data_IF_393222357900
#
_entry.id   IF_393222357900
#
_cell.length_a   1.000
_cell.length_b   1.000
_cell.length_c   1.000
_cell.angle_alpha   90.00
_cell.angle_beta   90.00
_cell.angle_gamma   90.00
#
_symmetry.space_group_name_H-M   'P 1'
#
loop_
_entity.id
_entity.type
_entity.pdbx_description
1 polymer ?
#
# COMPACT_ATOMS: atom_id res chain seq x y z
N UNK A 1 -19.46 6.68 -7.68
CA UNK A 1 -18.54 5.82 -7.74
C UNK A 1 -16.90 7.08 -8.16
N UNK A 2 -16.42 7.09 -6.56
CA UNK A 2 -15.39 8.24 -6.87
C UNK A 2 -13.69 7.81 -7.03
N UNK A 3 -13.66 7.82 -7.88
CA UNK A 3 -12.20 7.44 -8.11
C UNK A 3 -11.14 7.95 -7.23
N UNK A 4 -9.99 8.32 -6.48
CA UNK A 4 -9.47 8.65 -5.31
C UNK A 4 -8.46 8.46 -5.99
N UNK A 5 -8.47 9.77 -6.85
CA UNK A 5 -7.09 10.00 -7.73
C UNK A 5 -5.65 11.29 -7.18
N UNK A 6 -5.81 11.27 -5.60
CA UNK A 6 -4.95 11.83 -4.98
C UNK A 6 -4.81 11.41 -3.80
N UNK A 7 -4.42 10.46 -3.80
CA UNK A 7 -3.75 9.73 -2.02
C UNK A 7 -2.40 10.01 -1.97
N UNK A 8 -1.91 9.81 -0.46
CA UNK A 8 -0.52 9.98 -0.22
C UNK A 8 -0.48 8.94 1.34
N UNK A 9 1.01 8.57 0.84
CA UNK A 9 1.36 7.61 2.52
C UNK A 9 1.40 7.89 3.42
N UNK A 10 1.01 8.10 4.72
CA UNK A 10 1.49 8.55 5.99
C UNK A 10 1.97 7.79 7.23
N UNK A 11 1.98 6.80 6.90
CA UNK A 11 2.45 5.25 7.14
C UNK A 11 2.98 3.76 6.55
N UNK A 12 3.56 2.95 6.83
CA UNK A 12 4.30 1.73 6.45
C UNK A 12 4.28 0.78 7.39
N UNK A 13 4.29 0.03 7.81
CA UNK A 13 4.88 -1.26 8.41
C UNK A 13 5.35 -2.17 7.27
N UNK A 14 6.59 -2.63 7.03
CA UNK A 14 6.84 -3.90 6.46
C UNK A 14 7.61 -5.39 7.21
N UNK A 15 8.42 -5.83 6.74
CA UNK A 15 9.01 -6.95 7.17
C UNK A 15 10.36 -6.55 8.34
N UNK A 16 10.26 -6.28 9.28
CA UNK A 16 11.49 -5.65 10.37
C UNK A 16 11.86 -6.74 11.21
N UNK A 17 12.98 -7.32 11.38
CA UNK A 17 13.66 -8.00 12.24
C UNK A 17 12.87 -9.19 12.87
N UNK A 18 12.75 -9.85 11.42
CA UNK A 18 11.68 -11.25 11.21
C UNK A 18 9.70 -11.16 11.84
N UNK A 19 9.73 -10.01 11.87
CA UNK A 19 8.36 -9.40 12.53
C UNK A 19 7.57 -8.54 11.26
N UNK A 20 6.52 -9.41 10.70
CA UNK A 20 5.92 -8.30 9.85
C UNK A 20 4.95 -7.81 10.53
N UNK A 21 4.48 -6.66 9.25
CA UNK A 21 3.56 -5.34 10.24
C UNK A 21 2.33 -6.24 10.56
N UNK A 22 1.75 -6.93 10.01
CA UNK A 22 0.26 -7.61 10.34
C UNK A 22 0.18 -8.46 11.22
N UNK A 23 1.86 -8.98 11.53
CA UNK A 23 1.94 -9.94 13.01
C UNK A 23 1.66 -8.52 14.44
N UNK A 24 2.58 -7.11 14.07
CA UNK A 24 1.94 -6.32 14.79
C UNK A 24 0.88 -6.26 15.48
N UNK A 25 -0.04 -5.98 14.43
CA UNK A 25 -1.52 -5.58 14.65
C UNK A 25 -1.98 -7.38 15.04
N UNK A 26 -2.06 -8.05 14.70
CA UNK A 26 -2.45 -9.48 15.18
C UNK A 26 -1.87 -9.25 17.08
N UNK A 27 -0.97 -9.49 17.14
CA UNK A 27 -0.09 -8.76 18.71
C UNK A 27 -1.16 -7.57 19.24
N UNK A 28 -1.41 -6.75 18.87
CA UNK A 28 -2.25 -5.78 19.26
C UNK A 28 -2.95 -5.79 19.19
N UNK A 29 -4.71 -7.27 19.55
CA UNK A 29 -5.74 -7.41 19.42
C UNK A 29 -6.28 -6.73 18.16
N UNK A 30 -5.42 -6.68 16.58
CA UNK A 30 -6.25 -6.35 15.90
C UNK A 30 -6.49 -4.48 15.44
N UNK A 31 -5.63 -3.80 16.67
CA UNK A 31 -5.47 -2.20 16.97
C UNK A 31 -4.45 -1.89 15.95
N UNK A 32 -4.42 -1.08 15.37
CA UNK A 32 -3.54 -0.52 14.40
C UNK A 32 -3.34 1.19 14.76
N UNK A 33 -2.45 1.94 15.09
CA UNK A 33 -2.53 3.16 15.36
C UNK A 33 -1.90 3.92 14.48
N UNK A 34 -2.17 4.79 13.61
CA UNK A 34 -2.26 5.31 12.96
C UNK A 34 -1.74 6.94 12.60
N UNK A 35 -0.62 7.41 12.85
CA UNK A 35 -0.45 8.96 13.15
C UNK A 35 -0.77 9.93 11.74
N UNK A 36 -1.39 10.81 11.76
CA UNK A 36 -1.94 11.94 11.13
C UNK A 36 -0.89 13.04 11.20
N UNK A 37 0.03 13.41 10.18
CA UNK A 37 1.21 14.47 10.29
C UNK A 37 0.70 15.56 10.66
N UNK A 38 1.24 16.45 11.45
CA UNK A 38 0.50 17.78 11.60
C UNK A 38 1.74 19.15 10.44
N UNK A 39 2.07 18.44 9.44
CA UNK A 39 2.33 19.28 8.09
C UNK A 39 1.39 19.13 7.00
N UNK A 40 0.39 18.30 7.56
CA UNK A 40 -0.86 18.36 6.30
C UNK A 40 -1.97 19.85 6.49
N UNK A 41 -2.46 19.91 5.28
CA UNK A 41 -3.45 21.14 5.63
C UNK A 41 -4.53 20.56 6.68
N UNK A 42 -5.60 21.45 7.15
CA UNK A 42 -6.79 20.72 7.72
C UNK A 42 -8.14 20.90 6.57
N UNK A 43 -8.87 19.79 7.04
CA UNK A 43 -10.05 19.79 6.25
C UNK A 43 -10.26 18.19 6.12
N UNK A 44 -11.42 17.95 5.19
CA UNK A 44 -11.66 16.79 4.88
C UNK A 44 -11.24 15.65 4.14
N UNK A 45 -10.59 14.49 4.82
CA UNK A 45 -10.04 13.39 4.30
C UNK A 45 -10.58 11.89 4.39
N UNK A 46 -9.84 11.31 3.23
CA UNK A 46 -10.65 10.11 3.69
C UNK A 46 -9.13 9.00 3.49
N UNK A 47 -9.65 8.30 4.75
CA UNK A 47 -8.50 7.63 5.49
C UNK A 47 -8.49 6.08 4.32
N UNK A 48 -7.37 5.62 4.59
CA UNK A 48 -7.66 4.26 3.76
C UNK A 48 -6.40 3.64 4.86
N UNK A 49 -6.57 2.87 5.46
CA UNK A 49 -6.16 1.91 6.37
C UNK A 49 -6.01 0.70 5.45
N UNK A 50 -4.70 -0.73 4.96
CA UNK A 50 -4.40 -1.57 4.38
C UNK A 50 -3.86 -2.30 4.90
N UNK A 51 -4.17 -3.82 5.27
CA UNK A 51 -3.02 -5.14 4.90
C UNK A 51 -2.74 -5.42 4.09
N UNK A 52 -1.93 -6.06 3.64
CA UNK A 52 -1.83 -6.96 2.67
C UNK A 52 -1.42 -8.07 2.72
N UNK A 53 -2.09 -9.38 2.69
CA UNK A 53 -1.62 -10.83 3.44
C UNK A 53 -1.05 -11.06 2.00
N UNK A 54 0.36 -11.62 2.09
CA UNK A 54 1.50 -12.09 1.16
C UNK A 54 0.91 -13.81 1.51
N UNK A 55 0.74 -14.50 1.92
CA UNK A 55 0.94 -15.94 2.02
C UNK A 55 0.40 -16.73 0.64
N UNK A 56 -0.02 -16.11 -0.03
CA UNK A 56 -0.37 -16.51 -1.38
C UNK A 56 0.34 -16.10 -2.90
N UNK A 57 1.37 -14.95 -2.12
CA UNK A 57 1.98 -14.38 -3.51
C UNK A 57 2.77 -14.47 -4.15
N UNK A 58 3.64 -15.54 -4.13
CA UNK A 58 4.56 -16.47 -4.67
C UNK A 58 3.93 -16.02 -6.27
N UNK A 59 2.64 -16.32 -6.63
CA UNK A 59 2.39 -16.26 -8.31
C UNK A 59 1.50 -14.65 -8.35
N UNK A 60 1.15 -14.50 -9.33
CA UNK A 60 0.76 -12.93 -10.25
C UNK A 60 -0.70 -13.25 -9.64
N UNK A 61 -1.20 -11.92 -8.78
CA UNK A 61 -3.24 -12.16 -8.04
C UNK A 61 -2.82 -12.62 -7.06
N UNK A 62 -1.77 -13.17 -6.31
CA UNK A 62 -1.96 -14.38 -5.10
C UNK A 62 -1.82 -13.17 -4.01
N UNK A 63 -0.98 -12.32 -4.02
CA UNK A 63 -1.40 -10.93 -2.90
C UNK A 63 -3.03 -10.32 -2.56
N UNK A 64 -3.54 -10.63 -1.35
CA UNK A 64 -4.62 -10.68 -1.10
C UNK A 64 -4.91 -8.88 -0.20
N UNK A 65 -5.33 -7.99 -0.83
CA UNK A 65 -5.48 -6.78 -0.16
C UNK A 65 -6.73 -6.43 0.51
N UNK A 66 -6.52 -6.04 2.21
CA UNK A 66 -7.65 -5.51 2.40
C UNK A 66 -7.48 -4.24 2.61
N UNK A 67 -8.52 -3.79 2.60
CA UNK A 67 -8.54 -2.04 2.87
C UNK A 67 -10.15 -1.91 3.00
N UNK A 68 -9.91 -0.89 4.12
CA UNK A 68 -11.22 0.48 4.03
C UNK A 68 -11.03 1.85 3.91
N UNK A 69 -11.85 2.75 3.97
CA UNK A 69 -12.25 4.29 4.05
C UNK A 69 -12.56 4.70 5.30
N UNK A 70 -12.21 5.43 6.08
CA UNK A 70 -12.60 6.11 7.11
C UNK A 70 -12.68 7.94 6.27
N UNK A 71 -14.48 8.73 6.75
CA UNK A 71 -13.96 10.16 6.73
C UNK A 71 -13.74 10.67 7.94
N UNK A 72 -12.30 11.55 7.91
CA UNK A 72 -11.85 12.23 9.11
C UNK A 72 -11.69 13.66 8.31
N UNK A 73 -12.16 14.17 9.19
CA UNK A 73 -11.33 15.97 9.39
C UNK A 73 -9.97 16.32 9.93
N UNK A 74 -9.14 16.86 9.71
CA UNK A 74 -8.00 16.98 10.36
C UNK A 74 -8.30 18.70 10.19
N UNK A 75 -8.02 19.00 12.12
CA UNK A 75 -7.51 20.07 12.85
C UNK A 75 -6.21 20.56 13.16
N UNK A 76 -5.72 21.31 13.49
CA UNK A 76 -4.45 21.59 14.00
C UNK A 76 -2.87 21.47 12.85
N UNK A 77 -3.33 20.80 11.79
CA UNK A 77 -2.44 20.76 11.01
C UNK A 77 -1.96 22.14 10.12
N UNK A 78 -0.89 22.11 9.97
CA UNK A 78 0.26 23.32 9.72
C UNK A 78 -0.12 23.86 8.06
N UNK A 79 -0.11 23.01 7.46
CA UNK A 79 -0.17 22.63 5.95
C UNK A 79 0.93 23.28 5.20
N UNK A 80 2.28 23.02 6.03
CA UNK A 80 3.55 23.37 5.21
C UNK A 80 4.21 22.31 4.29
N UNK A 81 3.45 21.39 3.89
CA UNK A 81 4.31 20.54 2.89
C UNK A 81 2.69 20.10 2.26
N UNK A 82 2.54 20.03 0.84
CA UNK A 82 2.19 18.94 -0.29
C UNK A 82 2.40 17.87 -0.74
N UNK A 83 2.27 16.71 0.09
CA UNK A 83 2.93 15.69 -0.57
C UNK A 83 2.84 15.03 -1.83
N UNK A 84 3.65 14.36 -2.75
CA UNK A 84 3.15 13.38 -3.87
C UNK A 84 2.35 13.01 -3.66
N UNK A 85 1.08 12.98 -4.59
CA UNK A 85 0.23 11.81 -4.80
C UNK A 85 0.38 10.63 -6.07
N UNK A 86 -0.57 10.20 -5.51
CA UNK A 86 -0.63 8.66 -6.51
C UNK A 86 -2.42 8.46 -6.40
N UNK A 87 -2.55 7.66 -7.45
CA UNK A 87 -3.89 6.99 -7.81
C UNK A 87 -4.07 5.82 -7.36
N UNK A 88 -5.35 5.64 -7.12
CA UNK A 88 -6.05 4.54 -7.07
C UNK A 88 -7.33 4.60 -7.79
N UNK A 89 -7.29 3.22 -8.81
CA UNK A 89 -6.10 2.33 -9.20
C UNK A 89 -4.77 3.57 -9.87
N UNK A 90 -3.70 2.11 -9.59
CA UNK A 90 -2.63 2.44 -10.72
C UNK A 90 -1.34 2.56 -9.05
N UNK A 91 -1.93 2.40 -8.27
CA UNK A 91 -0.38 2.37 -7.29
C UNK A 91 0.08 1.67 -6.94
N UNK A 92 -0.83 0.10 -7.43
CA UNK A 92 -0.07 -1.27 -7.20
C UNK A 92 0.00 -1.56 -8.67
N UNK A 93 1.39 -1.83 -8.96
CA UNK A 93 1.62 -2.82 -10.05
C UNK A 93 1.79 -4.47 -10.39
N UNK A 94 0.90 -5.07 -10.26
CA UNK A 94 1.04 -6.54 -10.47
C UNK A 94 1.26 -6.91 -12.13
N UNK A 95 2.46 -8.03 -12.17
CA UNK A 95 2.15 -8.92 -13.20
C UNK A 95 0.77 -8.98 -13.98
N UNK A 96 0.48 -8.34 -14.91
CA UNK A 96 -0.83 -9.10 -15.59
C UNK A 96 -0.70 -10.53 -16.15
N UNK A 97 -0.78 -11.63 -15.66
CA UNK A 97 -0.56 -12.68 -17.21
C UNK A 97 -1.70 -12.31 -18.40
N UNK A 98 -1.40 -12.02 -19.44
CA UNK A 98 -2.18 -11.47 -20.53
C UNK A 98 -3.49 -12.77 -21.02
N UNK A 99 -4.33 -12.07 -20.99
CA UNK A 99 -5.25 -13.02 -22.58
C UNK A 99 -4.44 -12.19 -24.01
N UNK A 100 -3.81 -12.87 -24.45
CA UNK A 100 -3.48 -12.92 -26.06
C UNK A 100 -3.48 -11.32 -26.57
N UNK A 101 -2.57 -10.46 -26.39
CA UNK A 101 -1.79 -10.11 -27.69
C UNK A 101 -0.96 -9.03 -27.54
N UNK A 102 0.44 -9.43 -27.62
CA UNK A 102 1.72 -8.65 -27.37
C UNK A 102 1.48 -7.07 -27.96
N UNK A 103 0.93 -6.45 -27.63
CA UNK A 103 1.19 -4.95 -28.01
C UNK A 103 2.09 -4.40 -26.72
N UNK A 104 3.08 -4.53 -27.14
CA UNK A 104 4.26 -3.83 -26.98
C UNK A 104 5.09 -2.85 -26.00
N UNK A 105 5.50 -4.14 -25.23
CA UNK A 105 7.03 -4.35 -24.89
C UNK A 105 8.16 -3.47 -24.34
N UNK A 106 7.34 -2.59 -23.29
CA UNK A 106 8.76 -1.61 -21.77
C UNK A 106 8.07 -1.26 -21.04
N UNK A 107 6.32 -1.34 -21.08
CA UNK A 107 6.21 -0.82 -19.86
C UNK A 107 5.62 -1.80 -18.50
N UNK A 108 5.41 -3.04 -18.73
CA UNK A 108 5.14 -4.58 -17.98
C UNK A 108 6.07 -4.87 -17.42
N UNK A 109 7.64 -3.90 -17.09
CA UNK A 109 8.29 -4.90 -16.51
C UNK A 109 8.39 -4.29 -14.49
N UNK A 110 7.88 -3.17 -14.79
CA UNK A 110 7.68 -3.08 -13.14
C UNK A 110 6.74 -3.85 -12.26
N UNK A 111 6.99 -4.86 -11.94
CA UNK A 111 6.26 -5.50 -10.50
C UNK A 111 6.93 -4.98 -9.57
N UNK A 112 5.75 -4.90 -8.32
CA UNK A 112 5.95 -4.71 -7.36
C UNK A 112 6.37 -5.48 -6.61
N UNK A 113 7.44 -5.31 -6.35
CA UNK A 113 8.66 -7.13 -5.54
C UNK A 113 7.79 -6.56 -3.85
N UNK A 114 6.61 -6.00 -3.75
CA UNK A 114 5.63 -6.41 -2.42
C UNK A 114 4.55 -6.99 -2.70
N UNK A 115 4.50 -7.64 -3.94
CA UNK A 115 3.04 -7.44 -4.19
C UNK A 115 3.22 -9.04 -4.98
N UNK A 116 4.16 -9.47 -5.85
CA UNK A 116 4.45 -10.63 -6.01
C UNK A 116 5.88 -11.66 -5.82
N UNK A 117 5.96 -12.24 -4.59
CA UNK A 117 6.68 -12.14 -3.59
C UNK A 117 6.84 -14.03 -3.26
N UNK A 118 7.93 -14.47 -3.03
CA UNK A 118 8.25 -15.66 -1.87
C UNK A 118 8.65 -15.65 -0.91
N UNK A 119 7.82 -15.01 0.03
CA UNK A 119 7.97 -14.88 1.42
C UNK A 119 8.85 -16.00 2.08
N UNK A 120 8.32 -17.14 1.90
CA UNK A 120 9.09 -18.66 2.31
C UNK A 120 10.41 -18.85 1.96
N UNK A 121 10.78 -18.36 0.64
CA UNK A 121 12.50 -18.25 0.34
C UNK A 121 13.20 -17.02 0.00
N UNK A 122 12.45 -15.88 0.05
CA UNK A 122 13.43 -15.05 -0.24
C UNK A 122 14.20 -14.75 1.11
N UNK A 123 15.42 -13.72 0.33
CA UNK A 123 16.72 -13.61 1.28
C UNK A 123 16.75 -12.07 0.91
N UNK A 124 15.99 -11.16 0.92
CA UNK A 124 16.02 -9.95 0.90
C UNK A 124 15.41 -8.68 1.57
N UNK A 125 15.71 -8.03 1.61
CA UNK A 125 14.73 -7.00 2.28
C UNK A 125 13.30 -7.24 1.52
N UNK A 126 11.79 -6.58 2.67
CA UNK A 126 10.95 -6.56 2.16
C UNK A 126 10.96 -5.09 1.39
N UNK A 127 10.38 -4.86 0.11
CA UNK A 127 9.96 -3.54 -0.81
C UNK A 127 8.88 -3.59 -0.18
N UNK A 128 8.11 -2.18 0.24
CA UNK A 128 6.76 -2.17 0.93
C UNK A 128 6.24 -1.60 -0.34
N UNK A 129 5.02 -2.04 -1.12
CA UNK A 129 4.33 -1.21 -2.14
C UNK A 129 3.78 0.39 -2.18
N UNK A 130 3.48 0.49 -3.64
CA UNK A 130 2.66 1.86 -3.20
C UNK A 130 4.10 2.78 -2.80
N UNK A 131 5.09 3.47 -3.48
CA UNK A 131 5.65 4.15 -3.67
C UNK A 131 6.59 4.68 -4.40
#
# INVERSE_FOLDING_TARGET
>A
MTVLKRTFKVQNEGFVNGVWGTETVIKNQGKQVIHIPECIANGQYLLRPEMIALHGARTAGGAQLYMECAQIEVTGGTGAKTPQTYSIPGIYKVRQLRDSVAQILTWFKANDPGITIDIYNSKGPYVIPGT
#
